data_IF_424153807850
#
_entry.id   IF_424153807850
#
_cell.length_a   1.000
_cell.length_b   1.000
_cell.length_c   1.000
_cell.angle_alpha   90.00
_cell.angle_beta   90.00
_cell.angle_gamma   90.00
#
_symmetry.space_group_name_H-M   'P 1'
#
loop_
_entity.id
_entity.type
_entity.pdbx_description
1 polymer ?
#
# COMPACT_ATOMS: atom_id res chain seq x y z
N UNK A 1 0.27 -37.76 16.46
CA UNK A 1 -0.38 -36.59 15.58
C UNK A 1 -0.75 -35.23 16.14
N UNK A 2 0.57 -34.14 15.51
CA UNK A 2 0.28 -33.00 16.55
C UNK A 2 -0.52 -31.95 15.97
N UNK A 3 -1.89 -31.84 16.60
CA UNK A 3 -2.55 -30.64 16.21
C UNK A 3 -2.05 -29.57 16.16
N UNK A 4 -2.06 -29.45 14.80
CA UNK A 4 -2.09 -27.37 14.96
C UNK A 4 -3.22 -26.98 15.26
N UNK A 5 -3.05 -26.41 16.18
CA UNK A 5 -4.01 -25.15 16.16
C UNK A 5 -3.64 -23.51 16.04
N UNK A 6 -3.93 -23.69 14.58
CA UNK A 6 -3.77 -22.91 13.54
C UNK A 6 -4.98 -21.59 14.17
N UNK A 7 -5.16 -20.98 15.11
CA UNK A 7 -5.60 -19.56 15.33
C UNK A 7 -5.97 -18.79 14.21
N UNK A 8 -7.07 -18.22 13.94
CA UNK A 8 -6.84 -17.28 12.70
C UNK A 8 -6.45 -15.91 12.88
N UNK A 9 -5.30 -15.08 12.51
CA UNK A 9 -4.76 -14.32 12.82
C UNK A 9 -5.95 -12.72 12.57
N UNK A 10 -6.66 -13.09 13.56
CA UNK A 10 -7.34 -11.79 13.49
C UNK A 10 -7.19 -11.09 14.84
N UNK A 11 -5.79 -10.39 14.63
CA UNK A 11 -5.70 -9.72 15.90
C UNK A 11 -5.91 -8.52 15.47
N UNK A 12 -6.62 -8.10 16.34
CA UNK A 12 -7.88 -6.93 16.60
C UNK A 12 -6.85 -6.21 16.68
N UNK A 13 -6.92 -4.96 15.45
CA UNK A 13 -6.07 -3.54 15.38
C UNK A 13 -6.32 -3.29 16.65
N UNK A 14 -5.41 -3.25 17.65
CA UNK A 14 -5.71 -2.56 18.84
C UNK A 14 -4.53 -1.69 18.50
N UNK A 15 -5.43 -0.46 18.19
CA UNK A 15 -4.48 1.12 18.30
C UNK A 15 -3.83 1.49 19.61
N UNK A 16 -2.95 0.60 19.82
CA UNK A 16 -2.02 1.46 20.73
C UNK A 16 -1.94 2.77 20.13
N UNK A 17 -2.27 4.11 20.55
CA UNK A 17 -1.38 4.99 20.24
C UNK A 17 -0.12 4.67 20.96
N UNK A 18 0.63 4.44 20.76
CA UNK A 18 1.91 4.72 20.44
C UNK A 18 2.71 6.12 20.48
N UNK A 19 3.70 6.33 21.72
CA UNK A 19 4.09 7.68 20.86
C UNK A 19 4.74 7.74 20.26
N UNK A 20 4.59 9.12 19.39
CA UNK A 20 5.10 9.38 17.94
C UNK A 20 6.45 9.40 18.05
N UNK A 21 6.46 8.02 17.45
CA UNK A 21 8.17 7.87 16.76
C UNK A 21 8.33 8.69 16.12
N UNK A 22 10.07 8.71 15.34
CA UNK A 22 10.70 9.76 14.61
C UNK A 22 9.92 9.70 13.16
N UNK A 23 9.18 8.40 12.56
CA UNK A 23 8.46 8.33 11.79
C UNK A 23 7.11 7.97 11.74
N UNK A 24 6.25 9.46 12.39
CA UNK A 24 4.80 10.03 12.45
C UNK A 24 4.74 10.55 11.30
N UNK A 25 3.78 9.69 10.31
CA UNK A 25 4.01 9.87 8.53
C UNK A 25 3.08 11.18 8.79
N UNK A 26 3.77 12.41 8.45
CA UNK A 26 3.09 13.88 8.72
C UNK A 26 2.28 14.01 7.01
N UNK A 27 2.24 12.93 6.11
CA UNK A 27 1.81 13.10 5.23
C UNK A 27 1.11 11.81 4.04
N UNK A 28 0.67 11.67 3.42
CA UNK A 28 -0.14 11.10 1.99
C UNK A 28 1.43 10.64 1.11
N UNK A 29 1.93 11.59 0.90
CA UNK A 29 2.93 11.45 0.08
C UNK A 29 4.31 10.22 0.70
N UNK A 30 4.05 10.40 2.16
CA UNK A 30 5.29 10.08 2.98
C UNK A 30 4.42 8.85 2.57
N UNK A 31 3.75 8.44 3.14
CA UNK A 31 3.06 7.02 3.34
C UNK A 31 2.86 6.51 1.89
N UNK A 32 2.75 7.14 1.08
CA UNK A 32 2.76 5.86 -0.40
C UNK A 32 4.03 5.95 -0.75
N UNK A 33 5.35 6.57 -0.50
CA UNK A 33 6.60 6.31 -0.88
C UNK A 33 6.88 5.43 0.46
N UNK A 34 6.39 4.99 1.35
CA UNK A 34 6.73 3.93 2.19
C UNK A 34 6.20 2.75 1.86
N UNK A 35 4.94 3.06 1.22
CA UNK A 35 4.07 1.55 0.45
C UNK A 35 5.23 0.96 -0.38
N UNK A 36 5.92 2.07 -1.46
CA UNK A 36 6.14 1.76 -2.80
C UNK A 36 7.15 0.81 -2.21
N UNK A 37 8.28 1.57 -1.51
CA UNK A 37 9.52 1.20 -0.96
C UNK A 37 9.38 -0.36 -0.56
N UNK A 38 8.32 -0.66 0.44
CA UNK A 38 8.11 -1.49 0.94
C UNK A 38 8.02 -3.13 -0.12
N UNK A 39 6.89 -2.55 -1.23
CA UNK A 39 6.42 -3.75 -1.87
C UNK A 39 7.34 -3.93 -2.76
N UNK A 40 8.46 -3.23 -2.82
CA UNK A 40 9.86 -3.53 -4.00
C UNK A 40 10.74 -4.18 -3.15
N UNK A 41 10.56 -4.19 -1.95
CA UNK A 41 11.48 -5.16 -1.08
C UNK A 41 11.26 -6.43 -0.76
N UNK A 42 9.54 -6.19 -0.55
CA UNK A 42 8.96 -7.60 -0.74
C UNK A 42 8.92 -8.72 -2.19
N UNK A 43 8.93 -7.56 -3.10
CA UNK A 43 8.27 -8.16 -4.41
C UNK A 43 9.53 -7.84 -5.38
N UNK A 44 11.11 -8.18 -5.31
CA UNK A 44 11.70 -7.62 -5.68
C UNK A 44 11.75 -8.20 -7.11
N UNK A 45 10.91 -9.06 -7.45
CA UNK A 45 10.56 -10.09 -8.95
C UNK A 45 9.33 -9.00 -9.92
N UNK A 46 9.11 -8.06 -9.12
CA UNK A 46 7.86 -7.00 -10.01
C UNK A 46 8.93 -5.96 -10.83
N UNK A 47 10.36 -5.72 -10.06
CA UNK A 47 11.33 -4.42 -10.81
C UNK A 47 12.14 -5.11 -11.80
N UNK A 48 11.65 -4.01 -12.90
CA UNK A 48 12.30 -4.59 -13.91
C UNK A 48 13.84 -4.30 -13.75
N UNK A 49 14.65 -4.70 -14.75
CA UNK A 49 16.31 -4.57 -14.85
C UNK A 49 16.21 -3.01 -14.94
N UNK A 50 15.56 -2.18 -15.39
CA UNK A 50 15.79 -1.04 -15.62
C UNK A 50 14.54 0.08 -14.47
N UNK A 51 14.54 -0.59 -13.15
CA UNK A 51 14.03 -0.25 -11.88
C UNK A 51 12.73 0.08 -12.01
N UNK A 52 12.49 -0.17 -13.13
CA UNK A 52 10.42 0.13 -12.98
C UNK A 52 9.50 -0.67 -12.57
N UNK A 53 8.89 -0.58 -11.72
CA UNK A 53 7.73 -1.38 -11.27
C UNK A 53 6.46 -1.15 -11.60
N UNK A 54 5.66 -1.49 -12.41
CA UNK A 54 4.84 -1.06 -13.06
C UNK A 54 3.44 -2.04 -12.55
N UNK A 55 4.09 -3.32 -11.82
CA UNK A 55 2.86 -3.64 -11.01
C UNK A 55 2.49 -2.91 -9.56
N UNK A 56 3.62 -2.10 -8.77
CA UNK A 56 3.95 -1.31 -7.80
C UNK A 56 3.16 0.04 -8.29
N UNK A 57 3.52 0.45 -9.10
CA UNK A 57 2.76 1.79 -10.10
C UNK A 57 0.88 1.78 -9.76
N UNK A 58 0.67 0.08 -10.79
CA UNK A 58 -1.00 0.24 -10.49
C UNK A 58 -1.16 -0.53 -9.07
N UNK A 59 -0.47 -0.51 -8.36
CA UNK A 59 -1.51 -0.79 -6.99
C UNK A 59 -1.13 0.64 -5.86
N UNK A 60 -0.57 1.59 -6.29
CA UNK A 60 -0.62 2.87 -5.97
C UNK A 60 -1.65 3.78 -6.41
N UNK A 61 -2.03 3.49 -8.07
CA UNK A 61 -2.95 4.12 -8.92
C UNK A 61 -4.27 3.71 -8.06
N UNK A 62 -4.47 2.63 -7.78
CA UNK A 62 -5.80 1.61 -7.45
C UNK A 62 -6.11 2.45 -5.84
N UNK A 63 -4.84 2.27 -5.00
CA UNK A 63 -4.72 3.42 -4.27
C UNK A 63 -5.43 4.37 -4.29
N UNK A 64 -4.66 5.28 -4.47
CA UNK A 64 -5.43 6.62 -5.26
C UNK A 64 -7.37 6.96 -4.83
N UNK A 65 -7.39 5.89 -6.05
CA UNK A 65 -8.70 5.57 -6.57
C UNK A 65 -9.57 5.32 -5.42
N UNK A 66 -9.28 4.77 -4.27
CA UNK A 66 -9.99 4.08 -3.16
C UNK A 66 -10.00 5.33 -1.87
N UNK A 67 -9.14 5.87 -1.84
CA UNK A 67 -8.97 7.45 -1.52
C UNK A 67 -9.50 8.49 -2.04
N UNK A 68 -10.22 8.68 -2.79
CA UNK A 68 -10.70 9.38 -3.87
C UNK A 68 -9.35 10.53 -4.55
N UNK A 69 -8.41 10.67 -4.03
CA UNK A 69 -6.94 11.14 -4.71
C UNK A 69 -6.68 10.94 -6.17
N UNK A 70 -7.56 10.69 -6.90
CA UNK A 70 -7.41 10.13 -8.43
C UNK A 70 -8.26 11.36 -9.11
N UNK A 71 -7.45 11.75 -9.90
CA UNK A 71 -7.93 13.09 -11.11
C UNK A 71 -9.31 12.54 -11.75
N UNK A 72 -11.03 12.63 -11.50
CA UNK A 72 -11.54 12.39 -11.97
C UNK A 72 -11.38 12.31 -13.68
N UNK A 73 -11.62 10.79 -14.06
CA UNK A 73 -11.79 10.38 -15.46
C UNK A 73 -12.64 11.71 -15.86
N UNK A 74 -11.90 12.63 -16.76
CA UNK A 74 -12.93 13.41 -17.44
C UNK A 74 -13.51 11.85 -18.66
N UNK A 75 -14.66 11.28 -18.08
CA UNK A 75 -15.76 11.04 -18.75
C UNK A 75 -16.56 12.04 -20.14
N UNK A 76 -15.50 12.35 -21.28
CA UNK A 76 -15.96 12.92 -21.87
C UNK A 76 -17.14 12.33 -22.79
N UNK A 77 -18.63 12.48 -22.01
CA UNK A 77 -19.24 12.33 -22.33
C UNK A 77 -19.60 12.34 -24.05
N UNK A 78 -19.84 11.51 -24.88
CA UNK A 78 -19.92 11.36 -26.23
C UNK A 78 -21.51 11.96 -26.44
N UNK A 79 -21.11 13.14 -26.95
CA UNK A 79 -22.31 13.57 -28.07
C UNK A 79 -22.69 13.48 -28.97
#
# INVERSE_FOLDING_TARGET
>A
MALVCSAPIFQIVKTKTLPSGPDEIRSYAQLQRQIHHALRVEHPEWVKPNGDCPTCESYESRLAELLGLSSPKSDRRVA
#
